data_IF_197598864419
#
_entry.id   IF_197598864419
#
_cell.length_a   1.000
_cell.length_b   1.000
_cell.length_c   1.000
_cell.angle_alpha   90.00
_cell.angle_beta   90.00
_cell.angle_gamma   90.00
#
_symmetry.space_group_name_H-M   'P 1'
#
loop_
_entity.id
_entity.type
_entity.pdbx_description
1 polymer ?
#
# COMPACT_ATOMS: atom_id res chain seq x y z
N UNK A 1 19.25 12.48 -39.07
CA UNK A 1 19.06 13.83 -38.64
C UNK A 1 18.59 14.41 -37.62
N UNK A 2 19.54 15.18 -37.37
CA UNK A 2 19.42 15.94 -35.79
C UNK A 2 18.35 16.67 -35.33
N UNK A 3 18.23 16.45 -34.12
CA UNK A 3 17.46 18.23 -33.29
C UNK A 3 17.98 18.28 -32.08
N UNK A 4 18.98 18.71 -31.74
CA UNK A 4 19.29 19.45 -30.50
C UNK A 4 18.60 20.45 -29.95
N UNK A 5 18.77 21.07 -28.88
CA UNK A 5 18.24 21.19 -27.35
C UNK A 5 16.79 21.70 -26.97
N UNK A 6 16.72 21.84 -25.42
CA UNK A 6 17.42 21.72 -24.32
C UNK A 6 16.48 21.66 -22.92
N UNK A 7 17.17 21.54 -22.13
CA UNK A 7 16.37 21.20 -21.12
C UNK A 7 16.17 22.79 -20.33
N UNK A 8 14.45 23.18 -19.51
CA UNK A 8 14.43 23.98 -19.11
C UNK A 8 14.28 23.60 -17.71
N UNK A 9 15.62 24.42 -16.86
CA UNK A 9 15.74 24.42 -15.33
C UNK A 9 14.55 25.30 -14.69
N UNK A 10 14.36 24.90 -13.57
CA UNK A 10 13.90 25.74 -12.24
C UNK A 10 13.32 26.64 -11.58
N UNK A 11 13.29 26.60 -10.64
CA UNK A 11 12.69 27.62 -9.34
C UNK A 11 11.40 28.27 -9.29
N UNK A 12 10.16 28.09 -8.88
CA UNK A 12 9.33 28.53 -8.00
C UNK A 12 9.20 29.14 -6.33
N UNK A 13 10.09 29.61 -6.26
CA UNK A 13 10.72 30.36 -4.47
C UNK A 13 9.87 31.61 -4.36
N UNK A 14 9.39 31.89 -3.59
CA UNK A 14 8.73 33.37 -2.98
C UNK A 14 7.17 33.22 -3.13
N UNK A 15 6.40 34.11 -1.99
CA UNK A 15 6.92 34.85 -0.90
C UNK A 15 5.65 34.77 0.21
N UNK A 16 6.49 35.01 1.26
CA UNK A 16 5.62 34.94 2.33
C UNK A 16 5.05 36.13 2.46
N UNK A 17 3.60 36.33 3.01
CA UNK A 17 2.93 37.13 3.45
C UNK A 17 2.68 37.83 4.46
N UNK A 18 3.25 38.96 4.99
CA UNK A 18 2.96 39.55 6.34
C UNK A 18 1.85 39.81 6.14
N UNK A 19 1.09 38.98 6.98
CA UNK A 19 -0.43 39.29 7.47
C UNK A 19 -0.27 40.95 8.49
N UNK A 20 -1.15 41.58 8.11
CA UNK A 20 -0.93 42.81 9.20
C UNK A 20 -2.38 42.45 9.95
N UNK A 21 -1.94 42.77 11.47
CA UNK A 21 -2.88 42.49 12.23
C UNK A 21 -3.97 43.60 12.42
N UNK A 22 -5.49 43.75 12.19
CA UNK A 22 -6.42 45.09 12.34
C UNK A 22 -6.78 44.36 13.51
N UNK A 23 -6.77 45.22 14.87
CA UNK A 23 -7.56 44.88 16.51
C UNK A 23 -8.69 45.59 16.30
N UNK A 24 -9.98 45.00 15.84
CA UNK A 24 -10.98 45.68 16.65
C UNK A 24 -11.78 44.78 17.64
N UNK A 25 -12.50 45.66 18.83
CA UNK A 25 -12.97 44.66 19.55
C UNK A 25 -14.48 44.73 19.51
N UNK A 26 -14.79 42.85 19.53
CA UNK A 26 -16.23 42.69 19.57
C UNK A 26 -16.44 41.63 19.86
N UNK A 27 -17.24 42.22 21.44
CA UNK A 27 -18.50 41.78 22.62
C UNK A 27 -18.05 40.06 22.99
N UNK A 28 -18.56 40.02 24.18
CA UNK A 28 -18.55 38.62 24.57
C UNK A 28 -19.92 38.03 24.56
N UNK A 29 -19.70 37.07 23.79
CA UNK A 29 -20.83 36.48 23.76
C UNK A 29 -20.86 35.31 24.55
N UNK A 30 -21.28 34.67 25.08
CA UNK A 30 -21.11 33.18 26.18
C UNK A 30 -21.52 32.20 25.93
N UNK A 31 -20.87 31.48 24.49
CA UNK A 31 -21.45 30.73 24.02
C UNK A 31 -21.38 29.10 24.57
N UNK A 32 -21.94 28.48 24.85
CA UNK A 32 -21.91 27.15 25.78
C UNK A 32 -21.38 26.25 24.58
N UNK A 33 -20.59 25.95 25.42
CA UNK A 33 -19.39 24.98 24.48
C UNK A 33 -20.29 23.35 24.42
N UNK A 34 -20.56 23.02 23.14
CA UNK A 34 -21.20 21.81 23.22
C UNK A 34 -19.72 20.95 23.37
N UNK A 35 -19.58 20.11 24.10
CA UNK A 35 -18.42 18.80 23.65
C UNK A 35 -19.11 17.80 23.04
N UNK A 36 -18.92 18.09 21.79
CA UNK A 36 -18.84 16.78 21.11
C UNK A 36 -17.86 15.63 21.55
N UNK A 37 -18.33 15.07 22.23
CA UNK A 37 -17.62 13.49 22.31
C UNK A 37 -17.55 12.79 21.41
N UNK A 38 -15.89 13.03 21.00
CA UNK A 38 -15.34 12.89 19.87
C UNK A 38 -15.62 10.65 20.40
N UNK A 39 -16.41 10.56 19.25
CA UNK A 39 -16.24 8.73 19.31
C UNK A 39 -14.87 8.63 18.69
N UNK A 40 -14.53 7.50 19.62
CA UNK A 40 -13.36 7.05 19.28
C UNK A 40 -13.51 6.22 18.50
N UNK A 41 -13.48 6.47 16.99
CA UNK A 41 -13.16 5.97 15.65
C UNK A 41 -11.95 5.59 16.05
N UNK A 42 -11.95 3.93 16.43
CA UNK A 42 -11.24 3.24 16.25
C UNK A 42 -10.15 2.86 15.04
N UNK A 43 -9.42 3.52 14.76
CA UNK A 43 -8.17 4.03 13.87
C UNK A 43 -7.51 3.28 14.21
N UNK A 44 -7.97 1.52 13.81
CA UNK A 44 -7.24 0.44 13.91
C UNK A 44 -5.83 0.58 12.71
N UNK A 45 -4.67 1.03 13.74
CA UNK A 45 -3.36 2.16 13.12
C UNK A 45 -3.44 1.05 12.21
N UNK A 46 -3.13 0.84 10.89
CA UNK A 46 -2.72 -0.01 9.27
C UNK A 46 -1.31 -0.44 9.89
N UNK A 47 -1.05 -1.32 10.53
CA UNK A 47 0.18 -1.92 10.48
C UNK A 47 0.24 -1.78 9.41
N UNK A 48 1.61 -1.64 9.45
CA UNK A 48 2.15 -1.09 8.06
C UNK A 48 3.09 -2.56 8.00
N UNK A 49 2.59 -3.72 7.75
CA UNK A 49 3.21 -4.89 7.47
C UNK A 49 3.45 -5.08 6.11
N UNK A 50 4.75 -4.35 6.04
CA UNK A 50 5.60 -4.48 4.78
C UNK A 50 6.14 -6.42 4.59
N UNK A 51 5.52 -7.03 3.54
CA UNK A 51 5.51 -8.50 3.41
C UNK A 51 7.33 -8.73 2.71
N UNK A 52 7.88 -10.10 3.92
CA UNK A 52 8.90 -10.08 3.55
C UNK A 52 9.13 -11.24 2.21
N UNK A 53 10.04 -10.72 0.97
CA UNK A 53 9.96 -11.14 -0.02
C UNK A 53 11.24 -12.07 0.19
N UNK A 54 11.27 -13.11 -0.43
CA UNK A 54 12.76 -14.09 -0.53
C UNK A 54 12.46 -14.82 -1.65
N UNK A 55 13.25 -15.55 -2.27
CA UNK A 55 13.72 -16.49 -3.20
C UNK A 55 12.58 -17.79 -3.09
N UNK A 56 11.42 -17.89 -3.39
CA UNK A 56 10.46 -19.24 -3.67
C UNK A 56 11.00 -20.38 -3.38
N UNK A 57 10.79 -21.52 -2.39
CA UNK A 57 11.46 -22.40 -1.56
C UNK A 57 9.89 -23.79 -1.10
N UNK A 58 9.56 -23.49 -2.60
CA UNK A 58 8.46 -24.81 -2.89
C UNK A 58 8.53 -25.65 -2.91
N UNK A 59 7.93 -26.47 -2.58
CA UNK A 59 8.08 -28.42 -3.10
C UNK A 59 7.11 -29.14 -3.97
N UNK A 60 7.69 -28.77 -5.06
CA UNK A 60 6.91 -28.60 -6.25
C UNK A 60 7.87 -29.73 -7.15
N UNK A 61 7.27 -30.34 -8.48
CA UNK A 61 8.10 -31.14 -9.43
C UNK A 61 8.95 -30.12 -9.72
N UNK A 62 9.73 -30.34 -10.69
CA UNK A 62 10.86 -30.10 -11.28
C UNK A 62 10.16 -29.33 -12.39
N UNK A 63 9.30 -29.54 -13.29
CA UNK A 63 8.69 -28.66 -14.23
C UNK A 63 8.10 -27.33 -13.69
N UNK A 64 7.79 -27.61 -12.49
CA UNK A 64 7.11 -26.38 -12.29
C UNK A 64 8.07 -25.12 -11.36
N UNK A 65 9.02 -25.85 -10.59
CA UNK A 65 10.15 -25.14 -10.12
C UNK A 65 10.62 -24.59 -11.12
N UNK A 66 11.13 -24.92 -12.28
CA UNK A 66 11.60 -23.94 -13.27
C UNK A 66 10.88 -22.59 -13.88
N UNK A 67 9.27 -22.85 -13.72
CA UNK A 67 8.49 -21.97 -14.02
C UNK A 67 8.43 -20.68 -13.24
N UNK A 68 8.93 -20.92 -11.69
CA UNK A 68 8.90 -20.20 -10.98
C UNK A 68 10.09 -19.46 -10.02
N UNK A 69 11.18 -20.17 -10.97
CA UNK A 69 12.62 -19.45 -11.00
C UNK A 69 12.64 -18.02 -10.84
N UNK A 70 12.20 -17.30 -11.50
CA UNK A 70 11.96 -16.02 -11.67
C UNK A 70 11.08 -15.28 -10.52
N UNK A 71 10.29 -15.94 -9.73
CA UNK A 71 9.39 -15.44 -9.04
C UNK A 71 9.79 -15.00 -7.45
N UNK A 72 9.63 -13.84 -6.65
CA UNK A 72 9.92 -13.62 -5.14
C UNK A 72 8.96 -14.55 -4.44
N UNK A 73 8.61 -15.12 -3.32
CA UNK A 73 7.53 -15.76 -2.16
C UNK A 73 7.39 -15.09 -1.51
N UNK A 74 6.11 -14.22 -0.69
CA UNK A 74 6.36 -13.98 0.95
C UNK A 74 5.15 -14.75 1.33
N UNK A 75 5.19 -14.20 2.51
CA UNK A 75 3.99 -15.52 3.18
C UNK A 75 3.02 -13.74 4.14
N UNK A 76 2.02 -14.21 4.02
CA UNK A 76 0.98 -13.58 4.87
C UNK A 76 -0.37 -14.36 5.70
N UNK A 77 0.12 -13.90 6.85
CA UNK A 77 -1.07 -14.77 7.92
C UNK A 77 -2.33 -13.40 8.05
N UNK A 78 -3.20 -14.01 7.63
CA UNK A 78 -4.82 -13.77 8.09
C UNK A 78 -5.84 -14.30 8.75
N UNK A 79 -6.21 -13.92 9.15
CA UNK A 79 -7.35 -14.53 11.01
C UNK A 79 -8.02 -15.44 9.89
N UNK A 80 -8.36 -16.64 10.51
CA UNK A 80 -9.49 -17.82 10.26
C UNK A 80 -10.69 -17.75 9.79
N UNK A 81 -11.13 -16.73 11.16
CA UNK A 81 -13.20 -16.22 11.24
C UNK A 81 -12.50 -14.60 11.51
N UNK A 82 -13.08 -14.22 10.31
CA UNK A 82 -13.05 -12.72 10.32
C UNK A 82 -14.41 -12.05 11.54
N UNK A 83 -14.78 -12.69 11.05
CA UNK A 83 -16.40 -12.54 12.89
C UNK A 83 -16.27 -12.50 14.09
N UNK A 84 -15.01 -13.41 14.10
CA UNK A 84 -14.74 -13.79 16.02
C UNK A 84 -13.35 -12.94 16.21
N UNK A 85 -13.83 -11.69 16.16
CA UNK A 85 -12.69 -10.47 17.17
C UNK A 85 -11.89 -10.81 18.11
N UNK A 86 -12.16 -12.04 19.09
CA UNK A 86 -11.24 -12.62 19.77
C UNK A 86 -10.56 -13.89 19.65
N UNK A 87 -10.38 -14.27 18.24
CA UNK A 87 -9.80 -15.42 17.96
C UNK A 87 -8.58 -14.87 17.48
N UNK A 88 -7.62 -15.21 17.67
CA UNK A 88 -6.54 -15.25 17.13
C UNK A 88 -5.51 -16.64 16.11
N UNK A 89 -6.50 -17.54 16.29
CA UNK A 89 -6.55 -18.41 14.78
C UNK A 89 -5.80 -17.59 13.58
N UNK A 90 -5.25 -18.05 12.93
CA UNK A 90 -4.95 -17.59 11.53
C UNK A 90 -4.09 -18.50 10.42
N UNK A 91 -4.36 -17.99 9.75
CA UNK A 91 -3.71 -19.46 8.36
C UNK A 91 -3.13 -18.43 7.87
N UNK A 92 -1.91 -18.91 6.81
CA UNK A 92 -0.71 -18.62 6.31
C UNK A 92 -1.41 -18.82 4.43
N UNK A 93 -1.58 -17.69 4.04
CA UNK A 93 -1.51 -17.14 2.39
C UNK A 93 0.07 -16.93 2.13
N UNK A 94 0.22 -17.58 0.68
CA UNK A 94 1.88 -17.96 0.03
C UNK A 94 1.16 -16.79 -1.15
N UNK A 95 2.30 -16.36 -1.28
CA UNK A 95 2.62 -15.05 -2.23
C UNK A 95 3.58 -15.24 -3.48
N UNK A 96 3.62 -15.47 -4.71
CA UNK A 96 4.50 -15.33 -5.52
C UNK A 96 4.38 -14.28 -6.54
N UNK A 97 5.58 -13.12 -6.46
CA UNK A 97 5.52 -12.02 -7.44
C UNK A 97 6.81 -12.15 -8.32
N UNK A 98 6.00 -11.78 -9.30
CA UNK A 98 7.40 -11.80 -10.84
C UNK A 98 7.17 -10.05 -10.95
N UNK A 99 8.63 -9.45 -10.90
CA UNK A 99 8.88 -8.21 -10.97
C UNK A 99 9.11 -7.86 -11.64
N UNK A 100 8.35 -6.19 -12.66
CA UNK A 100 8.49 -5.56 -13.66
C UNK A 100 9.98 -5.84 -14.32
N UNK A 101 9.84 -5.96 -15.43
CA UNK A 101 11.16 -5.90 -16.13
C UNK A 101 11.72 -4.23 -16.98
N UNK A 102 10.62 -3.31 -16.45
CA UNK A 102 10.75 -2.35 -17.42
C UNK A 102 10.68 -1.27 -15.94
N UNK A 103 10.91 0.36 -15.55
CA UNK A 103 10.59 1.32 -14.58
C UNK A 103 10.25 2.17 -15.63
N UNK A 104 9.58 3.12 -14.73
CA UNK A 104 8.59 2.76 -13.48
C UNK A 104 7.45 1.82 -13.74
N UNK A 105 7.22 1.23 -13.24
CA UNK A 105 6.48 0.33 -12.37
C UNK A 105 5.34 1.15 -12.59
N UNK A 106 3.23 1.17 -12.98
CA UNK A 106 2.96 1.36 -12.42
C UNK A 106 2.22 0.76 -11.31
N UNK A 107 2.27 0.27 -10.49
CA UNK A 107 1.97 -1.43 -9.71
C UNK A 107 2.03 -2.81 -10.13
N UNK A 108 1.07 -3.45 -9.15
CA UNK A 108 0.71 -4.64 -9.32
C UNK A 108 -0.56 -4.93 -9.59
N UNK A 109 -0.23 -6.13 -10.29
CA UNK A 109 -1.67 -7.17 -11.16
C UNK A 109 -1.86 -8.06 -9.99
N UNK A 110 -2.35 -8.28 -9.53
CA UNK A 110 -3.45 -9.51 -8.50
C UNK A 110 -3.80 -10.71 -9.14
N UNK A 111 -3.46 -11.89 -9.79
CA UNK A 111 -4.16 -12.26 -10.71
C UNK A 111 -4.79 -14.24 -9.55
N UNK A 112 -5.81 -14.37 -9.73
CA UNK A 112 -6.54 -15.23 -9.88
C UNK A 112 -6.81 -16.11 -10.44
N UNK A 113 -6.68 -17.71 -10.93
CA UNK A 113 -7.12 -18.57 -11.86
C UNK A 113 -8.15 -18.87 -11.80
N UNK A 114 -8.47 -18.73 -10.01
CA UNK A 114 -10.25 -19.13 -10.22
C UNK A 114 -10.45 -20.61 -9.78
N UNK A 115 -11.54 -21.42 -9.46
CA UNK A 115 -11.80 -22.71 -9.72
C UNK A 115 -11.47 -23.07 -7.94
N UNK A 116 -12.02 -23.74 -7.16
CA UNK A 116 -11.90 -24.66 -5.55
C UNK A 116 -10.86 -25.08 -5.08
N UNK A 117 -10.00 -25.40 -6.31
CA UNK A 117 -8.82 -26.53 -6.17
C UNK A 117 -7.65 -26.20 -6.55
N UNK A 118 -7.22 -24.88 -7.41
CA UNK A 118 -6.15 -24.82 -8.01
C UNK A 118 -5.81 -23.48 -7.41
N UNK A 119 -4.69 -23.52 -6.51
CA UNK A 119 -3.70 -22.18 -5.71
C UNK A 119 -2.36 -22.17 -6.80
N UNK A 120 -2.24 -21.32 -7.18
CA UNK A 120 -1.15 -19.93 -6.74
C UNK A 120 -2.37 -18.87 -6.79
N UNK A 121 -2.08 -17.81 -5.87
CA UNK A 121 -1.88 -16.37 -6.15
C UNK A 121 -0.90 -15.93 -6.85
N UNK A 122 -1.07 -14.86 -8.21
CA UNK A 122 0.23 -14.95 -8.89
C UNK A 122 0.13 -13.15 -8.75
N UNK A 123 0.96 -12.46 -8.49
CA UNK A 123 0.93 -11.57 -8.30
C UNK A 123 2.14 -10.90 -9.24
N UNK A 124 2.33 -9.64 -9.74
CA UNK A 124 2.73 -9.27 -10.89
C UNK A 124 3.14 -7.73 -10.76
N UNK A 125 4.02 -6.98 -11.68
CA UNK A 125 4.20 -5.56 -11.21
C UNK A 125 3.96 -5.28 -12.80
N UNK A 126 3.22 -4.29 -13.45
CA UNK A 126 2.71 -3.41 -14.64
C UNK A 126 3.95 -2.29 -15.21
N UNK A 127 4.17 -2.49 -16.20
CA UNK A 127 4.94 -1.66 -16.66
C UNK A 127 4.12 -0.33 -17.56
#
# INVERSE_FOLDING_TARGET
MDFAQTPLVNQSKRFGAKMKSLLGPLLLGASRLATATNGADSLVARAESSLKWEPCKLDLPDAAKELLKAGDCATIEVPLDYTDKKSDKTVELQLIRYNATKEPFKGSVLWNPGGPIFFPFVYGDIS
#
